data_IF_348833772905
#
_entry.id   IF_348833772905
#
_cell.length_a   1.000
_cell.length_b   1.000
_cell.length_c   1.000
_cell.angle_alpha   90.00
_cell.angle_beta   90.00
_cell.angle_gamma   90.00
#
_symmetry.space_group_name_H-M   'P 1'
#
loop_
_entity.id
_entity.type
_entity.pdbx_description
1 polymer ?
#
# COMPACT_ATOMS: atom_id res chain seq x y z
N UNK A 1 12.10 17.35 -5.72
CA UNK A 1 10.83 16.34 -4.91
C UNK A 1 11.97 15.90 -3.46
N UNK A 2 11.09 16.52 -2.34
CA UNK A 2 12.07 16.14 -0.91
C UNK A 2 11.49 14.66 -0.50
N UNK A 3 12.04 14.31 0.46
CA UNK A 3 11.98 12.83 0.61
C UNK A 3 10.31 12.58 1.60
N UNK A 4 9.92 13.17 1.81
CA UNK A 4 8.69 13.48 1.92
C UNK A 4 7.83 13.42 1.77
N UNK A 5 7.94 14.15 0.40
CA UNK A 5 7.37 14.09 -0.81
C UNK A 5 6.89 12.68 -1.28
N UNK A 6 8.14 11.99 -1.47
CA UNK A 6 8.07 11.03 -2.37
C UNK A 6 7.74 10.04 -1.46
N UNK A 7 7.79 9.86 -0.15
CA UNK A 7 6.84 8.71 0.51
C UNK A 7 5.60 9.15 0.10
N UNK A 8 5.26 10.16 0.26
CA UNK A 8 3.49 10.29 0.04
C UNK A 8 3.27 9.62 -1.22
N UNK A 9 3.82 10.76 -2.14
CA UNK A 9 3.83 9.76 -3.45
C UNK A 9 3.97 8.29 -3.90
N UNK A 10 4.56 7.55 -3.05
CA UNK A 10 4.50 6.37 -3.20
C UNK A 10 3.38 5.60 -2.63
N UNK A 11 3.21 6.01 -1.61
CA UNK A 11 1.91 5.46 -0.55
C UNK A 11 0.89 5.59 -1.26
N UNK A 12 0.54 7.08 -2.24
CA UNK A 12 -0.46 6.90 -3.14
C UNK A 12 -0.63 6.31 -4.36
N UNK A 13 0.19 5.99 -4.69
CA UNK A 13 0.61 5.30 -5.76
C UNK A 13 0.27 3.49 -5.43
N UNK A 14 1.34 3.41 -4.30
CA UNK A 14 0.43 1.82 -3.55
C UNK A 14 -1.17 2.02 -3.89
N UNK A 15 -1.62 2.95 -2.79
CA UNK A 15 -3.10 2.77 -2.51
C UNK A 15 -4.18 3.27 -3.82
N UNK A 16 -3.70 3.29 -5.02
CA UNK A 16 -3.97 3.78 -6.27
C UNK A 16 -4.02 2.18 -7.18
N UNK A 17 -3.23 1.53 -6.79
CA UNK A 17 -3.04 -0.15 -7.55
C UNK A 17 -4.19 -0.73 -7.11
N UNK A 18 -4.07 -0.31 -5.37
CA UNK A 18 -5.51 -1.26 -4.89
C UNK A 18 -6.73 -1.14 -5.07
N UNK A 19 -6.65 0.21 -5.64
CA UNK A 19 -8.24 0.81 -6.09
C UNK A 19 -8.54 -0.13 -7.02
N UNK A 20 -7.45 0.02 -8.12
CA UNK A 20 -7.33 -0.07 -9.36
C UNK A 20 -8.22 -2.04 -9.61
N UNK A 21 -6.89 -2.29 -8.86
CA UNK A 21 -7.61 -4.02 -8.60
C UNK A 21 -8.86 -4.18 -8.10
N UNK A 22 -9.04 -3.53 -7.14
CA UNK A 22 -10.53 -3.63 -6.46
C UNK A 22 -11.87 -3.80 -7.25
N UNK A 23 -11.96 -2.52 -8.06
CA UNK A 23 -12.44 -2.24 -9.44
C UNK A 23 -12.46 -3.52 -10.65
N UNK A 24 -11.36 -3.56 -10.61
CA UNK A 24 -11.51 -5.15 -11.80
C UNK A 24 -12.12 -6.41 -11.34
N UNK A 25 -12.08 -6.98 -9.92
CA UNK A 25 -12.88 -7.37 -9.53
C UNK A 25 -14.26 -7.73 -9.07
N UNK A 26 -14.71 -5.81 -8.50
CA UNK A 26 -16.35 -5.79 -8.62
C UNK A 26 -16.97 -5.60 -10.19
N UNK A 27 -16.12 -4.99 -11.03
CA UNK A 27 -16.49 -4.75 -12.34
C UNK A 27 -16.95 -5.94 -13.18
N UNK A 28 -16.38 -7.09 -13.01
CA UNK A 28 -16.40 -8.45 -13.71
C UNK A 28 -15.43 -8.72 -14.77
N UNK A 29 -13.97 -7.38 -14.31
CA UNK A 29 -13.04 -7.71 -15.64
C UNK A 29 -12.44 -9.31 -15.06
N UNK A 30 -12.58 -10.19 -13.93
CA UNK A 30 -11.61 -10.94 -13.56
C UNK A 30 -12.77 -12.37 -14.28
N UNK A 31 -12.05 -13.37 -15.23
CA UNK A 31 -12.47 -14.37 -15.70
C UNK A 31 -12.99 -16.14 -15.03
N UNK A 32 -11.70 -15.72 -14.32
CA UNK A 32 -11.83 -16.85 -13.69
C UNK A 32 -11.29 -17.13 -12.20
N UNK A 33 -11.46 -18.05 -11.28
CA UNK A 33 -10.44 -18.10 -10.13
C UNK A 33 -9.54 -17.80 -10.12
N UNK A 34 -8.33 -18.89 -11.20
CA UNK A 34 -7.05 -18.25 -10.74
C UNK A 34 -7.03 -16.70 -10.97
N UNK A 35 -7.29 -16.05 -12.22
CA UNK A 35 -7.20 -14.70 -12.00
C UNK A 35 -7.57 -14.15 -10.61
N UNK A 36 -8.42 -14.46 -10.38
CA UNK A 36 -9.41 -13.93 -8.85
C UNK A 36 -8.38 -13.81 -8.12
N UNK A 37 -8.08 -15.05 -7.73
CA UNK A 37 -6.76 -15.66 -6.75
C UNK A 37 -5.16 -14.61 -6.85
N UNK A 38 -4.85 -14.58 -7.87
CA UNK A 38 -4.01 -13.65 -8.38
C UNK A 38 -3.95 -12.05 -8.25
N UNK A 39 -5.41 -11.49 -8.30
CA UNK A 39 -5.91 -10.27 -8.07
C UNK A 39 -5.87 -9.86 -6.47
N UNK A 40 -6.62 -10.90 -5.98
CA UNK A 40 -6.58 -10.92 -4.37
C UNK A 40 -5.28 -10.91 -3.67
N UNK A 41 -4.57 -11.53 -4.35
CA UNK A 41 -2.87 -11.67 -3.33
C UNK A 41 -2.48 -10.45 -4.20
N UNK A 42 -2.19 -9.87 -4.62
CA UNK A 42 -2.03 -8.39 -4.99
C UNK A 42 -2.13 -7.76 -4.65
N UNK A 43 -3.88 -7.54 -4.44
CA UNK A 43 -3.98 -6.55 -3.60
C UNK A 43 -3.94 -6.88 -2.01
N UNK A 44 -3.73 -7.92 -1.53
CA UNK A 44 -2.96 -8.10 -0.18
C UNK A 44 -1.58 -7.82 0.28
N UNK A 45 -0.72 -7.96 -0.81
CA UNK A 45 0.51 -7.78 -0.76
C UNK A 45 0.82 -6.51 0.00
N UNK A 46 -0.12 -5.72 -1.60
CA UNK A 46 -0.14 -4.15 -1.95
C UNK A 46 -0.46 -3.40 -0.57
N UNK A 47 -1.52 -4.30 0.23
CA UNK A 47 -1.79 -3.89 1.43
C UNK A 47 -1.14 -3.54 2.70
N UNK A 48 -0.44 -4.77 2.47
CA UNK A 48 0.39 -5.01 3.51
C UNK A 48 1.92 -4.28 3.55
N UNK A 49 2.30 -4.07 2.13
CA UNK A 49 3.29 -3.00 2.28
C UNK A 49 3.15 -1.46 2.54
N UNK A 50 1.96 -1.01 2.34
CA UNK A 50 1.06 0.49 2.77
C UNK A 50 1.04 -0.03 4.25
N UNK A 51 0.95 -0.58 4.80
CA UNK A 51 0.71 -0.81 6.40
C UNK A 51 2.01 -0.79 7.05
N UNK A 52 3.00 -1.89 6.05
CA UNK A 52 4.24 -1.82 7.13
C UNK A 52 5.63 -0.56 6.46
N UNK A 53 4.80 0.24 5.72
CA UNK A 53 5.42 1.75 5.33
C UNK A 53 4.95 2.58 6.91
N UNK A 54 3.37 2.65 6.83
CA UNK A 54 2.81 3.69 7.86
C UNK A 54 3.67 3.36 9.42
N UNK A 55 3.84 1.44 9.25
CA UNK A 55 4.48 1.61 10.48
C UNK A 55 5.70 1.82 11.00
N UNK A 56 6.28 1.31 9.83
CA UNK A 56 8.21 2.17 9.98
C UNK A 56 8.20 3.58 10.36
N UNK A 57 7.09 3.84 9.25
CA UNK A 57 7.12 5.89 9.47
C UNK A 57 6.89 6.30 11.13
N UNK A 58 5.79 5.85 11.39
CA UNK A 58 5.75 5.84 13.33
C UNK A 58 6.59 5.37 13.90
N UNK A 59 7.13 4.26 13.73
CA UNK A 59 8.55 3.66 15.08
C UNK A 59 9.54 5.19 14.21
N UNK A 60 10.06 5.46 13.39
CA UNK A 60 10.93 6.13 13.16
C UNK A 60 10.83 7.63 13.67
N UNK A 61 9.69 8.32 13.76
CA UNK A 61 9.12 9.43 15.02
C UNK A 61 9.03 9.30 15.93
N UNK A 62 8.40 8.50 16.30
CA UNK A 62 8.47 7.30 17.89
C UNK A 62 9.87 7.42 18.51
N UNK A 63 10.66 7.00 17.40
CA UNK A 63 12.06 6.76 18.04
C UNK A 63 13.05 8.05 17.86
N UNK A 64 12.87 9.29 16.92
CA UNK A 64 13.16 10.46 17.23
C UNK A 64 12.78 11.20 18.04
N UNK A 65 11.35 11.12 18.87
CA UNK A 65 10.92 11.79 19.68
C UNK A 65 12.23 11.41 21.32
N UNK A 66 11.97 10.31 20.97
CA UNK A 66 12.95 9.49 21.93
C UNK A 66 14.43 9.96 22.50
N UNK A 67 14.96 10.15 21.31
CA UNK A 67 16.37 10.60 21.42
C UNK A 67 16.32 12.00 21.69
N UNK A 68 15.46 12.99 21.30
CA UNK A 68 14.86 14.02 21.78
C UNK A 68 14.87 14.69 23.40
N UNK A 69 14.62 13.37 24.07
CA UNK A 69 14.21 13.16 25.57
C UNK A 69 15.69 12.66 25.87
#
# INVERSE_FOLDING_TARGET
LTLPEFITKFKKSLESRVEDLSVAITSGNVKDMEQYRAVVGEIQGLSFAVEELQSLLKRFDDDTEVDRS
#
